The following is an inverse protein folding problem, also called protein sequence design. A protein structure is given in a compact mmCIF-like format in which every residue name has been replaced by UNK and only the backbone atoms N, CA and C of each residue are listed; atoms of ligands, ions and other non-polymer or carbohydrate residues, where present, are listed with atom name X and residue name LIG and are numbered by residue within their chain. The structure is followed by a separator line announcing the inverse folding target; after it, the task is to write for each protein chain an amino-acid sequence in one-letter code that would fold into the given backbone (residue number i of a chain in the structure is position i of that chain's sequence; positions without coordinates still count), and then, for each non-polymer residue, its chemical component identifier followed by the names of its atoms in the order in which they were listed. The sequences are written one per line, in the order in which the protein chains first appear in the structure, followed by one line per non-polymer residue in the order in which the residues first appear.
data_IF_802291643952
#
_entry.id   IF_802291643952
#
_cell.length_a   1.000
_cell.length_b   1.000
_cell.length_c   1.000
_cell.angle_alpha   90.00
_cell.angle_beta   90.00
_cell.angle_gamma   90.00
#
_symmetry.space_group_name_H-M   'P 1'
#
loop_
_entity.id
_entity.type
_entity.pdbx_description
1 polymer ?
#
# COMPACT_ATOMS: atom_id res chain seq x y z
N UNK A 1 -0.32 -6.98 -17.59
CA UNK A 1 -0.72 -6.86 -16.14
C UNK A 1 -1.59 -5.61 -16.07
N UNK A 2 -2.43 -6.14 -14.56
CA UNK A 2 -3.70 -5.07 -14.74
C UNK A 2 -2.98 -4.48 -13.33
N UNK A 3 -2.98 -3.52 -13.52
CA UNK A 3 -2.39 -1.81 -12.29
C UNK A 3 -3.93 -1.59 -11.97
N UNK A 4 -3.63 -1.27 -10.59
CA UNK A 4 -5.19 -1.51 -9.46
C UNK A 4 -4.94 0.28 -9.71
N UNK A 5 -3.79 1.01 -9.65
CA UNK A 5 -3.56 2.54 -9.59
C UNK A 5 -4.80 3.14 -10.98
N UNK A 6 -4.90 2.33 -11.99
CA UNK A 6 -5.45 2.84 -13.40
C UNK A 6 -6.68 3.10 -12.79
N UNK A 7 -7.28 2.09 -12.04
CA UNK A 7 -8.81 2.36 -11.65
C UNK A 7 -9.33 3.06 -10.47
N UNK A 8 -8.34 3.10 -9.51
CA UNK A 8 -8.37 3.85 -8.05
C UNK A 8 -7.76 5.17 -8.14
N UNK A 9 -6.97 5.46 -8.94
CA UNK A 9 -5.89 6.55 -9.11
C UNK A 9 -6.48 7.66 -9.27
N UNK A 10 -7.82 7.90 -10.08
CA UNK A 10 -8.94 9.29 -10.33
C UNK A 10 -8.93 10.06 -9.60
N UNK A 11 -8.70 9.86 -8.07
CA UNK A 11 -8.42 10.97 -7.07
C UNK A 11 -7.14 11.48 -6.78
N UNK A 12 -7.73 13.27 -6.93
CA UNK A 12 -6.59 14.49 -6.93
C UNK A 12 -6.54 14.42 -5.56
N UNK A 13 -5.77 14.43 -4.67
CA UNK A 13 -5.88 14.09 -3.12
C UNK A 13 -7.01 13.87 -2.61
N UNK A 14 -6.96 14.32 -1.24
CA UNK A 14 -7.86 13.29 -0.56
C UNK A 14 -8.90 14.64 -0.18
N UNK A 15 -10.28 14.18 0.43
CA UNK A 15 -11.32 15.14 1.37
C UNK A 15 -11.40 14.34 2.70
N UNK A 16 -11.10 13.24 2.97
CA UNK A 16 -11.52 12.58 4.02
C UNK A 16 -10.50 11.67 4.71
N UNK A 17 -10.00 11.57 5.43
CA UNK A 17 -8.96 10.60 5.97
C UNK A 17 -9.60 9.66 7.10
N UNK A 18 -8.73 8.19 7.10
CA UNK A 18 -9.75 7.42 7.86
C UNK A 18 -8.45 7.12 8.85
N UNK A 19 -8.71 6.27 10.04
CA UNK A 19 -7.93 5.88 11.11
C UNK A 19 -8.01 4.70 10.66
N UNK A 20 -6.87 3.82 10.91
CA UNK A 20 -6.73 2.28 11.01
C UNK A 20 -6.93 2.04 13.21
N UNK A 21 -8.10 1.29 13.51
CA UNK A 21 -8.05 1.58 14.83
C UNK A 21 -6.92 1.31 15.88
N UNK A 22 -6.35 0.23 15.26
CA UNK A 22 -5.45 -0.03 15.94
C UNK A 22 -3.81 0.32 15.78
N UNK A 23 -3.46 0.78 14.89
CA UNK A 23 -1.88 1.34 14.83
C UNK A 23 -2.23 2.68 14.55
N UNK A 24 -3.05 3.60 14.79
CA UNK A 24 -3.44 5.09 14.27
C UNK A 24 -2.82 5.44 12.83
N UNK A 25 -2.23 4.61 12.25
CA UNK A 25 -2.17 5.35 11.20
C UNK A 25 -3.38 5.83 10.11
N UNK A 26 -3.25 6.73 9.06
CA UNK A 26 -4.34 7.22 8.70
C UNK A 26 -4.15 7.43 6.80
N UNK A 27 -5.37 6.90 5.98
CA UNK A 27 -5.51 6.30 4.95
C UNK A 27 -6.42 7.71 3.80
N UNK A 28 -6.11 7.54 2.92
CA UNK A 28 -6.73 8.42 2.14
C UNK A 28 -8.25 8.00 1.68
N UNK A 29 -9.15 8.59 0.91
CA UNK A 29 -9.94 8.15 -0.12
C UNK A 29 -9.49 7.15 -1.28
N UNK A 30 -8.63 7.48 -1.49
CA UNK A 30 -8.41 6.47 -2.86
C UNK A 30 -7.99 4.96 -2.12
N UNK A 31 -7.21 4.93 -1.11
CA UNK A 31 -6.65 4.14 -0.57
C UNK A 31 -8.24 3.45 0.39
N UNK A 32 -8.67 4.06 0.48
CA UNK A 32 -10.04 3.07 1.30
C UNK A 32 -10.93 2.34 0.22
N UNK A 33 -11.18 3.86 -1.13
CA UNK A 33 -12.03 2.82 -2.41
C UNK A 33 -11.04 1.31 -3.16
N UNK A 34 -9.79 1.70 -2.91
CA UNK A 34 -8.92 0.55 -3.36
C UNK A 34 -8.88 -1.13 -2.39
N UNK A 35 -8.99 -1.14 -1.02
CA UNK A 35 -9.22 -1.45 0.13
C UNK A 35 -10.41 -2.08 -0.02
N UNK A 36 -12.12 -1.17 0.01
CA UNK A 36 -13.43 -1.93 -0.39
C UNK A 36 -13.24 -2.75 -1.61
N UNK A 37 -13.34 -1.93 -2.82
CA UNK A 37 -13.34 -2.80 -4.16
C UNK A 37 -12.48 -3.93 -4.38
N UNK A 38 -11.15 -3.92 -4.14
CA UNK A 38 -10.55 -5.14 -3.66
C UNK A 38 -10.38 -6.01 -2.58
N UNK A 39 -11.33 -5.59 -1.95
CA UNK A 39 -11.20 -6.75 -0.20
C UNK A 39 -9.84 -6.61 0.03
N UNK A 40 -9.25 -5.55 -0.04
CA UNK A 40 -7.72 -5.71 0.20
C UNK A 40 -6.90 -5.28 1.34
N UNK A 41 -7.72 -4.80 2.32
CA UNK A 41 -7.62 -4.59 4.18
C UNK A 41 -6.40 -4.84 4.47
N UNK A 42 -5.96 -6.07 4.02
CA UNK A 42 -5.35 -6.88 4.45
C UNK A 42 -3.79 -6.30 3.75
N UNK A 43 -4.17 -5.80 2.83
CA UNK A 43 -2.79 -4.70 2.34
C UNK A 43 -2.16 -3.60 3.51
N UNK A 44 -3.17 -2.69 4.01
CA UNK A 44 -2.63 -2.31 4.99
C UNK A 44 -2.48 -2.86 6.08
N UNK A 45 -3.03 -3.60 6.49
CA UNK A 45 -2.63 -4.79 7.80
C UNK A 45 -0.90 -5.00 7.48
N UNK A 46 -1.18 -5.59 6.31
CA UNK A 46 0.62 -6.26 6.04
C UNK A 46 1.39 -4.70 6.45
N UNK A 47 1.19 -3.64 5.56
CA UNK A 47 1.95 -2.15 5.91
C UNK A 47 2.30 -1.94 7.21
N UNK A 48 1.04 -1.78 7.85
CA UNK A 48 1.32 -1.68 9.13
C UNK A 48 2.13 -2.70 9.85
N UNK A 49 1.87 -4.11 9.98
CA UNK A 49 2.52 -4.95 10.72
C UNK A 49 4.06 -4.53 10.41
N UNK A 50 4.60 -4.61 9.05
CA UNK A 50 6.34 -3.78 8.87
C UNK A 50 6.43 -2.72 9.13
N UNK A 51 5.34 -1.49 10.02
CA UNK A 51 5.98 -0.64 10.53
C UNK A 51 6.15 -0.99 12.02
N UNK A 52 5.97 -2.19 12.64
CA UNK A 52 6.73 -2.97 13.81
C UNK A 52 8.60 -2.70 14.08
N UNK A 53 9.15 -2.77 12.46
CA UNK A 53 10.47 -2.72 12.50
C UNK A 53 10.80 -1.08 12.48
N UNK A 54 11.66 -1.27 13.30
CA UNK A 54 12.45 0.22 13.47
C UNK A 54 12.81 0.95 12.07
N UNK A 55 13.94 -0.17 11.68
CA UNK A 55 14.09 0.71 10.49
C UNK A 55 13.28 1.21 9.36
N UNK A 56 12.36 0.53 9.32
CA UNK A 56 10.80 0.81 8.01
C UNK A 56 10.05 1.94 8.51
N UNK A 57 10.17 2.02 9.96
CA UNK A 57 9.18 3.26 10.46
C UNK A 57 9.39 4.41 10.60
N UNK A 58 10.90 4.32 10.87
CA UNK A 58 12.07 5.55 10.73
C UNK A 58 11.75 6.46 9.15
N UNK A 59 11.08 5.74 8.24
CA UNK A 59 11.55 6.19 6.96
C UNK A 59 10.52 7.17 6.67
N UNK A 60 10.43 8.51 6.72
CA UNK A 60 9.72 9.67 6.31
C UNK A 60 8.69 9.46 5.26
N UNK A 61 9.16 8.38 4.27
CA UNK A 61 8.33 8.18 2.76
C UNK A 61 8.74 6.94 2.44
N UNK A 62 8.08 6.34 1.94
CA UNK A 62 7.70 4.93 2.01
C UNK A 62 6.89 4.31 0.38
N UNK A 63 7.62 3.57 -0.55
CA UNK A 63 6.90 3.19 -1.90
C UNK A 63 6.46 1.82 -1.30
N UNK A 64 5.12 1.13 -1.13
CA UNK A 64 4.54 -0.16 -1.07
C UNK A 64 4.66 -0.12 -2.71
N UNK A 65 5.53 -1.74 -3.24
CA UNK A 65 4.98 -2.27 -4.58
C UNK A 65 4.65 -3.57 -4.20
N UNK A 66 3.11 -4.12 -4.60
CA UNK A 66 2.17 -5.11 -4.42
C UNK A 66 2.27 -5.84 -5.89
N UNK A 67 3.22 -6.59 -6.18
CA UNK A 67 3.26 -7.28 -7.50
C UNK A 67 3.29 -8.88 -7.78
N UNK A 68 2.07 -9.26 -8.78
CA UNK A 68 1.83 -10.45 -8.77
C UNK A 68 3.03 -10.90 -9.56
N UNK A 69 3.71 -12.53 -9.11
CA UNK A 69 4.60 -13.39 -9.41
C UNK A 69 3.92 -14.41 -10.21
N UNK A 70 3.10 -15.14 -10.51
CA UNK A 70 2.59 -16.26 -11.17
C UNK A 70 1.17 -16.53 -10.20
N UNK A 71 -0.05 -16.93 -10.75
CA UNK A 71 -1.42 -17.10 -10.40
C UNK A 71 -1.68 -16.43 -9.16
N UNK A 72 -1.86 -17.02 -8.20
CA UNK A 72 -2.03 -15.87 -6.56
C UNK A 72 -0.82 -15.72 -6.00
N UNK A 73 0.33 -15.87 -6.45
CA UNK A 73 1.44 -15.86 -5.80
C UNK A 73 1.79 -14.35 -5.81
N UNK A 74 2.11 -12.94 -4.67
CA UNK A 74 2.92 -11.87 -5.21
C UNK A 74 4.04 -12.00 -4.31
N UNK A 75 4.72 -10.41 -4.50
CA UNK A 75 6.06 -10.25 -3.40
C UNK A 75 5.16 -8.76 -3.26
N UNK A 76 5.40 -8.20 -2.52
CA UNK A 76 5.31 -6.36 -1.72
C UNK A 76 6.50 -6.31 -1.35
N UNK A 77 7.20 -5.29 -2.27
CA UNK A 77 8.53 -4.47 -2.19
C UNK A 77 8.29 -3.37 -1.82
N UNK A 78 9.31 -3.09 -0.29
CA UNK A 78 9.06 -1.42 0.09
C UNK A 78 10.63 -0.68 -0.51
N UNK A 79 10.24 0.61 -0.54
CA UNK A 79 11.56 1.64 -0.29
C UNK A 79 11.14 3.29 -0.32
N UNK A 80 12.38 3.67 -0.27
CA UNK A 80 12.44 4.95 0.44
C UNK A 80 12.19 5.85 -0.34
N UNK A 81 11.60 5.45 -1.69
CA UNK A 81 11.15 6.63 -2.36
C UNK A 81 12.33 7.26 -3.66
N UNK A 82 13.54 6.96 -3.30
CA UNK A 82 14.77 6.96 -3.72
C UNK A 82 15.30 5.27 -4.70
N UNK A 83 14.44 4.22 -4.70
CA UNK A 83 14.61 3.17 -5.45
C UNK A 83 15.57 2.55 -4.57
N UNK A 84 15.53 2.63 -2.87
CA UNK A 84 16.67 1.61 -2.32
C UNK A 84 15.88 1.08 -1.59
N UNK A 85 16.54 -0.29 -1.59
CA UNK A 85 15.12 -1.43 -1.06
C UNK A 85 15.48 -1.44 0.29
N UNK A 86 13.81 -1.14 1.21
CA UNK A 86 14.39 -1.27 2.77
C UNK A 86 13.61 -2.75 3.18
N UNK A 87 12.65 -3.35 2.60
CA UNK A 87 12.08 -4.64 3.10
C UNK A 87 11.36 -5.62 1.85
N UNK A 88 11.20 -6.33 2.01
CA UNK A 88 10.16 -7.51 0.79
C UNK A 88 9.47 -8.63 1.81
N UNK A 89 8.58 -8.80 1.08
CA UNK A 89 7.62 -9.87 1.76
C UNK A 89 7.19 -10.78 0.48
N UNK A 90 7.22 -12.08 0.80
CA UNK A 90 6.70 -12.69 -0.45
C UNK A 90 5.33 -13.55 0.44
N UNK A 91 4.20 -13.02 -0.59
CA UNK A 91 2.81 -13.51 -0.36
C UNK A 91 2.37 -14.53 -0.84
N UNK A 92 2.44 -15.90 -0.41
CA UNK A 92 2.12 -17.49 -0.80
C UNK A 92 0.92 -17.44 -1.77
N UNK A 93 0.09 -16.70 -1.17
CA UNK A 93 -1.92 -16.66 -1.66
C UNK A 93 -2.32 -15.17 -1.79
N UNK A 94 -2.67 -14.82 -2.14
CA UNK A 94 -3.94 -13.69 -2.26
C UNK A 94 -5.04 -14.11 -3.29
N UNK A 95 -6.46 -13.86 -3.24
CA UNK A 95 -7.47 -13.58 -3.96
C UNK A 95 -7.43 -12.18 -4.62
N UNK A 96 -6.09 -11.21 -4.08
CA UNK A 96 -6.34 -9.59 -4.59
C UNK A 96 -6.61 -9.71 -6.59
N UNK A 97 -7.42 -8.97 -7.00
CA UNK A 97 -8.09 -8.71 -8.41
C UNK A 97 -6.50 -8.75 -9.37
N UNK A 98 -6.08 -7.56 -9.30
CA UNK A 98 -4.88 -6.94 -10.33
C UNK A 98 -3.54 -7.49 -9.52
N UNK A 99 -3.00 -7.08 -11.07
CA UNK A 99 -1.41 -7.58 -10.74
C UNK A 99 -0.60 -6.99 -10.47
N UNK A 100 -0.97 -5.66 -10.27
CA UNK A 100 0.27 -4.26 -9.52
C UNK A 100 -0.94 -3.19 -8.74
N UNK A 101 -0.03 -3.13 -7.33
CA UNK A 101 -0.54 -1.39 -6.84
C UNK A 101 0.60 -1.49 -6.43
N UNK A 102 0.75 0.22 -6.24
CA UNK A 102 1.76 1.29 -5.82
C UNK A 102 0.55 1.79 -4.92
N UNK A 103 1.27 2.05 -3.54
CA UNK A 103 0.69 2.73 -2.44
C UNK A 103 1.86 3.63 -1.73
N UNK A 104 1.82 4.85 -0.92
CA UNK A 104 2.92 5.10 -0.68
C UNK A 104 2.35 5.40 0.85
N UNK A 105 3.51 5.17 1.58
CA UNK A 105 3.37 5.90 3.41
C UNK A 105 3.98 7.01 3.06
N UNK A 106 3.24 8.15 3.75
CA UNK A 106 3.96 9.36 3.94
C UNK A 106 3.84 10.19 5.45
N UNK A 107 4.65 10.24 5.99
CA UNK A 107 4.31 11.02 7.53
C UNK A 107 3.00 10.19 8.35
N UNK A 108 3.02 9.01 7.92
CA UNK A 108 2.01 8.15 8.83
C UNK A 108 0.63 8.15 8.11
N UNK A 109 0.50 8.76 6.69
CA UNK A 109 -0.42 8.36 6.07
C UNK A 109 -0.43 8.06 4.74
N UNK A 110 -0.99 6.94 4.29
CA UNK A 110 -1.35 5.77 3.44
C UNK A 110 -2.18 6.33 2.37
N UNK A 111 -1.70 6.49 0.68
CA UNK A 111 -2.37 6.93 0.23
C UNK A 111 -1.45 6.61 -1.11
N UNK A 112 -2.60 7.05 -2.36
CA UNK A 112 -2.02 6.61 -4.02
C UNK A 112 -1.14 7.57 -4.53
N UNK A 113 -0.47 7.33 -5.51
CA UNK A 113 0.32 7.84 -5.87
C UNK A 113 -0.18 9.41 -6.60
N UNK A 114 -1.34 9.33 -7.45
CA UNK A 114 -2.59 10.47 -7.46
C UNK A 114 -2.75 11.17 -6.07
N UNK A 115 -2.45 11.18 -4.93
CA UNK A 115 -3.01 11.75 -4.10
C UNK A 115 -2.00 12.27 -3.34
N UNK A 116 -0.54 12.41 -4.09
CA UNK A 116 0.31 13.34 -2.89
C UNK A 116 0.78 14.45 -4.36
#
# INVERSE_FOLDING_TARGET
MRNANHFFGSHNGSENFYRHSLSGLIYTDGVKHLAEGCQAYWLIDLIISHQCEGHVKELPFQVWDLKRLHQNVFTILCTDGNHNRVTSQEIPFSDFEYDLVTVWLVDGCLMLPSEY
#
